data_IF_888551815921
#
_entry.id   IF_888551815921
#
_cell.length_a   1.000
_cell.length_b   1.000
_cell.length_c   1.000
_cell.angle_alpha   90.00
_cell.angle_beta   90.00
_cell.angle_gamma   90.00
#
_symmetry.space_group_name_H-M   'P 1'
#
loop_
_entity.id
_entity.type
_entity.pdbx_description
1 polymer ?
#
# COMPACT_ATOMS: atom_id res chain seq x y z
N UNK A 1 17.20 34.72 -1.35
CA UNK A 1 17.05 34.11 -2.57
C UNK A 1 17.27 32.87 -2.60
N UNK A 2 15.95 31.78 -2.50
CA UNK A 2 16.08 30.35 -1.85
C UNK A 2 14.72 29.85 -2.59
N UNK A 3 13.65 31.07 -2.23
CA UNK A 3 12.64 30.33 -1.78
C UNK A 3 11.25 30.29 -3.93
N UNK A 4 11.88 30.52 -4.26
CA UNK A 4 11.62 30.68 -6.15
C UNK A 4 12.24 29.16 -6.67
N UNK A 5 13.28 28.43 -6.14
CA UNK A 5 13.81 27.30 -6.90
C UNK A 5 13.28 25.83 -6.18
N UNK A 6 12.17 25.67 -5.37
CA UNK A 6 11.23 24.75 -4.60
C UNK A 6 10.33 24.83 -5.38
N UNK A 7 9.67 25.31 -6.20
CA UNK A 7 8.19 25.21 -6.30
C UNK A 7 8.56 25.01 -8.39
N UNK A 8 9.73 24.76 -8.74
CA UNK A 8 9.94 24.33 -10.30
C UNK A 8 10.29 23.32 -9.82
N UNK A 9 11.35 22.20 -9.22
CA UNK A 9 11.01 21.02 -8.62
C UNK A 9 9.83 20.06 -8.95
N UNK A 10 8.92 20.48 -7.78
CA UNK A 10 7.47 19.48 -7.90
C UNK A 10 6.96 19.83 -9.52
N UNK A 11 7.03 20.74 -10.10
CA UNK A 11 6.69 20.26 -11.81
C UNK A 11 7.18 19.16 -12.26
N UNK A 12 8.46 18.98 -11.94
CA UNK A 12 9.10 18.15 -12.64
C UNK A 12 9.26 16.63 -12.05
N UNK A 13 8.15 16.13 -11.54
CA UNK A 13 8.08 14.62 -11.04
C UNK A 13 9.44 13.83 -10.12
N UNK A 14 10.43 14.40 -10.06
CA UNK A 14 11.20 14.28 -9.24
C UNK A 14 11.43 14.49 -7.71
N UNK A 15 10.47 14.41 -6.96
CA UNK A 15 10.45 14.78 -5.91
C UNK A 15 10.16 13.75 -4.58
N UNK A 16 11.42 13.13 -4.24
CA UNK A 16 11.03 12.22 -2.74
C UNK A 16 9.77 12.43 -2.25
N UNK A 17 9.34 11.59 -1.51
CA UNK A 17 7.87 11.51 -0.78
C UNK A 17 7.96 12.42 0.33
N UNK A 18 8.00 13.91 0.06
CA UNK A 18 7.83 15.07 1.24
C UNK A 18 6.86 14.49 1.98
N UNK A 19 6.64 14.15 2.87
CA UNK A 19 5.80 14.40 3.98
C UNK A 19 4.16 14.19 3.59
N UNK A 20 3.92 13.16 3.55
CA UNK A 20 2.65 12.49 3.03
C UNK A 20 1.62 12.55 4.35
N UNK A 21 1.25 14.20 4.74
CA UNK A 21 0.23 14.24 5.55
C UNK A 21 -1.24 13.11 5.79
N UNK A 22 -0.77 11.86 6.41
CA UNK A 22 -1.76 10.61 6.60
C UNK A 22 -2.77 11.02 7.10
N UNK A 23 -3.87 11.78 6.34
CA UNK A 23 -4.79 12.25 7.35
C UNK A 23 -6.01 10.80 7.12
N UNK A 24 -7.08 10.60 7.91
CA UNK A 24 -7.76 9.64 7.79
C UNK A 24 -9.00 10.72 7.14
N UNK A 25 -9.93 10.38 5.90
CA UNK A 25 -11.16 10.91 5.87
C UNK A 25 -12.31 11.02 6.55
N UNK A 26 -11.94 10.41 7.74
CA UNK A 26 -12.70 10.16 8.95
C UNK A 26 -11.79 10.22 10.37
N UNK A 27 -11.69 11.22 11.00
CA UNK A 27 -10.63 11.37 12.43
C UNK A 27 -11.10 10.09 13.44
N UNK A 28 -12.46 10.75 13.49
CA UNK A 28 -13.20 9.89 14.68
C UNK A 28 -13.35 8.63 14.29
N UNK A 29 -13.76 8.17 13.34
CA UNK A 29 -13.68 6.71 13.13
C UNK A 29 -11.99 6.15 12.98
N UNK A 30 -11.02 6.51 12.73
CA UNK A 30 -9.60 6.27 12.93
C UNK A 30 -9.17 6.67 14.15
N UNK A 31 -9.73 6.99 15.19
CA UNK A 31 -9.25 7.32 16.33
C UNK A 31 -9.96 6.08 16.96
N UNK A 32 -11.19 5.67 16.70
CA UNK A 32 -12.14 4.30 17.63
C UNK A 32 -11.25 3.14 17.32
N UNK A 33 -10.52 3.28 15.59
CA UNK A 33 -10.46 2.23 15.31
C UNK A 33 -8.68 1.75 16.33
N UNK A 34 -7.87 3.00 16.02
CA UNK A 34 -6.73 2.80 16.67
C UNK A 34 -7.03 2.44 18.15
N UNK A 35 -7.79 3.24 18.99
CA UNK A 35 -7.88 2.45 20.41
C UNK A 35 -7.92 1.39 20.38
N UNK A 36 -9.45 0.78 19.59
CA UNK A 36 -9.72 -0.47 19.61
C UNK A 36 -8.63 -1.57 19.21
N UNK A 37 -7.63 -1.04 18.80
CA UNK A 37 -5.90 -2.36 18.23
C UNK A 37 -6.55 -2.67 16.86
N UNK A 38 -7.26 -1.98 16.02
CA UNK A 38 -7.34 -2.38 15.06
C UNK A 38 -6.42 -1.99 13.58
N UNK A 39 -5.93 -1.11 13.75
CA UNK A 39 -5.32 -0.28 13.20
C UNK A 39 -3.46 0.22 13.93
N UNK A 40 -2.58 0.11 13.39
CA UNK A 40 -1.13 0.41 14.20
C UNK A 40 -0.78 2.35 14.09
N UNK A 41 -0.47 2.26 13.34
CA UNK A 41 -0.12 3.71 12.65
C UNK A 41 -0.46 4.19 11.42
N UNK A 42 -1.38 5.59 11.73
CA UNK A 42 -1.69 6.10 10.23
C UNK A 42 -1.36 6.06 8.69
N UNK A 43 -1.41 5.55 8.25
CA UNK A 43 -0.44 5.97 6.20
C UNK A 43 0.13 4.25 6.21
N UNK A 44 0.31 3.09 7.40
CA UNK A 44 1.44 2.12 7.29
C UNK A 44 0.40 1.50 6.32
N UNK A 45 -0.55 0.92 6.66
CA UNK A 45 -1.58 0.24 5.79
C UNK A 45 -1.05 -0.61 4.71
N UNK A 46 -0.19 0.03 3.38
CA UNK A 46 -0.09 0.06 1.85
C UNK A 46 1.25 -0.62 2.02
N UNK A 47 2.24 0.15 3.07
CA UNK A 47 3.23 -0.55 2.90
C UNK A 47 3.45 -1.95 3.47
N UNK A 48 2.89 -1.71 4.77
CA UNK A 48 2.74 -3.47 5.38
C UNK A 48 1.91 -4.48 4.21
N UNK A 49 1.04 -4.35 3.31
CA UNK A 49 0.47 -5.35 2.09
C UNK A 49 1.58 -5.06 1.50
N UNK A 50 2.10 -4.14 0.84
CA UNK A 50 3.19 -4.48 0.09
C UNK A 50 4.17 -5.82 0.71
N UNK A 51 4.78 -4.92 2.15
CA UNK A 51 5.51 -6.28 2.62
C UNK A 51 5.50 -7.64 2.81
N UNK A 52 3.99 -7.88 3.15
CA UNK A 52 3.78 -9.00 3.78
C UNK A 52 3.33 -9.96 2.56
N UNK A 53 3.23 -9.30 1.08
CA UNK A 53 3.38 -9.99 -0.27
C UNK A 53 4.08 -10.54 -0.62
N UNK A 54 5.45 -9.73 -0.27
CA UNK A 54 6.71 -9.63 -0.86
C UNK A 54 7.27 -11.01 -0.02
N UNK A 55 7.08 -10.96 1.46
CA UNK A 55 7.52 -11.89 2.19
C UNK A 55 6.86 -13.26 1.97
N UNK A 56 5.57 -13.17 1.47
CA UNK A 56 4.83 -14.15 0.99
C UNK A 56 5.25 -15.22 -0.07
N UNK A 57 6.26 -14.04 -1.00
CA UNK A 57 6.43 -14.71 -2.46
C UNK A 57 5.05 -14.81 -3.47
N UNK A 58 4.28 -13.73 -3.08
CA UNK A 58 2.66 -13.59 -3.75
C UNK A 58 2.91 -12.84 -4.94
N UNK A 59 2.14 -12.81 -5.91
CA UNK A 59 2.27 -11.72 -6.83
C UNK A 59 1.36 -10.17 -6.08
N UNK A 60 2.22 -9.55 -6.82
CA UNK A 60 1.89 -8.04 -6.16
C UNK A 60 0.65 -7.71 -6.07
N UNK A 61 0.20 -6.70 -5.34
CA UNK A 61 -1.21 -6.34 -5.27
C UNK A 61 -1.16 -4.59 -6.24
N UNK A 62 -2.62 -4.78 -6.82
CA UNK A 62 -2.79 -4.00 -8.11
C UNK A 62 -3.45 -2.45 -6.99
N UNK A 63 -2.97 -1.55 -6.62
CA UNK A 63 -3.82 -0.55 -6.01
C UNK A 63 -4.12 0.83 -7.29
N UNK A 64 -5.27 0.88 -6.49
CA UNK A 64 -6.55 1.67 -7.98
C UNK A 64 -6.93 2.80 -6.57
N UNK A 65 -6.74 3.79 -7.56
CA UNK A 65 -6.67 5.72 -7.19
C UNK A 65 -8.08 6.44 -7.70
N UNK A 66 -8.88 5.95 -8.51
CA UNK A 66 -10.12 6.34 -8.81
C UNK A 66 -10.58 7.34 -8.29
N UNK A 67 -12.07 6.90 -9.41
CA UNK A 67 -13.58 6.87 -8.17
C UNK A 67 -13.15 6.45 -6.82
N UNK A 68 -12.95 5.01 -7.01
CA UNK A 68 -12.75 4.48 -5.92
C UNK A 68 -11.66 3.65 -5.23
N UNK A 69 -11.37 3.99 -3.81
CA UNK A 69 -10.19 3.02 -3.94
C UNK A 69 -10.37 1.79 -3.63
N UNK A 70 -9.58 0.61 -4.36
CA UNK A 70 -9.93 -0.46 -4.61
C UNK A 70 -8.47 -1.40 -4.51
N UNK A 71 -7.84 -2.28 -3.60
CA UNK A 71 -7.51 -2.88 -3.70
C UNK A 71 -7.22 -4.56 -4.50
N UNK A 72 -6.29 -4.90 -6.09
CA UNK A 72 -6.68 -6.54 -6.21
C UNK A 72 -5.78 -7.10 -5.63
N UNK A 73 -6.11 -8.39 -5.31
CA UNK A 73 -5.22 -9.41 -4.87
C UNK A 73 -5.75 -10.78 -6.11
N UNK A 74 -4.27 -11.13 -6.64
CA UNK A 74 -4.47 -12.57 -7.77
C UNK A 74 -4.50 -13.31 -6.91
N UNK A 75 -5.15 -14.38 -6.65
CA UNK A 75 -5.53 -15.76 -6.18
C UNK A 75 -4.14 -16.53 -7.03
N UNK A 76 -3.45 -17.12 -6.13
CA UNK A 76 -2.28 -18.29 -6.80
C UNK A 76 -3.27 -19.80 -6.72
N UNK A 77 -3.66 -20.17 -8.14
CA UNK A 77 -4.05 -21.76 -7.86
C UNK A 77 -3.03 -22.44 -7.30
N UNK A 78 -3.46 -23.34 -6.12
CA UNK A 78 -2.60 -24.65 -5.84
C UNK A 78 -2.10 -25.28 -6.95
N UNK A 79 -0.84 -25.55 -7.19
CA UNK A 79 -0.26 -26.42 -8.29
C UNK A 79 -0.81 -27.75 -7.25
N UNK A 80 -1.25 -28.43 -7.77
CA UNK A 80 -1.51 -30.02 -7.98
C UNK A 80 -0.21 -30.51 -8.22
N UNK A 81 0.78 -30.83 -7.15
CA UNK A 81 1.70 -31.67 -7.33
C UNK A 81 1.19 -33.04 -8.07
N UNK A 82 1.28 -33.25 -8.82
CA UNK A 82 0.78 -34.84 -9.52
C UNK A 82 1.70 -35.48 -9.76
N UNK A 83 1.77 -36.52 -8.90
CA UNK A 83 2.66 -37.35 -8.28
C UNK A 83 2.85 -38.17 -9.37
N UNK A 84 4.25 -38.00 -10.40
CA UNK A 84 4.02 -39.41 -11.51
C UNK A 84 4.32 -40.37 -10.81
N UNK A 85 3.55 -41.34 -10.32
CA UNK A 85 3.47 -42.71 -10.12
C UNK A 85 4.90 -42.94 -11.27
N UNK A 86 6.28 -43.17 -10.94
CA UNK A 86 7.11 -44.45 -11.56
C UNK A 86 6.62 -45.85 -11.35
N UNK A 87 6.90 -46.68 -12.07
CA UNK A 87 6.91 -47.86 -12.07
C UNK A 87 5.30 -48.96 -12.59
#
# INVERSE_FOLDING_TARGET
MVSKNLKNKIAQGEGYYTEFNHFARNAILANIMQRAGFIEKLGTGITRIKQEIEKAGLPKPVFHYNYFFAVEFTRVKKVEKSSEKSS
#
